data_IF_251575724337
#
_entry.id   IF_251575724337
#
_cell.length_a   1.000
_cell.length_b   1.000
_cell.length_c   1.000
_cell.angle_alpha   90.00
_cell.angle_beta   90.00
_cell.angle_gamma   90.00
#
_symmetry.space_group_name_H-M   'P 1'
#
loop_
_entity.id
_entity.type
_entity.pdbx_description
1 polymer ?
#
# COMPACT_ATOMS: atom_id res chain seq x y z
N UNK A 1 8.41 -10.77 -7.62
CA UNK A 1 7.18 -9.77 -6.81
C UNK A 1 8.59 -8.68 -6.39
N UNK A 2 7.80 -7.28 -6.63
CA UNK A 2 8.50 -5.88 -6.66
C UNK A 2 8.26 -5.20 -5.32
N UNK A 3 9.08 -5.36 -4.32
CA UNK A 3 9.42 -4.60 -2.99
C UNK A 3 9.47 -3.23 -2.70
N UNK A 4 8.12 -2.83 -2.14
CA UNK A 4 8.27 -0.80 -2.28
C UNK A 4 7.71 -0.66 -1.05
N UNK A 5 7.47 0.84 -0.31
CA UNK A 5 6.49 1.42 0.55
C UNK A 5 5.50 1.64 -0.21
N UNK A 6 4.37 1.66 0.49
CA UNK A 6 2.81 2.23 0.69
C UNK A 6 3.39 4.44 0.79
N UNK A 7 2.76 4.77 0.28
CA UNK A 7 2.61 6.37 0.27
C UNK A 7 1.35 7.01 -0.10
N UNK A 8 0.94 8.25 0.73
CA UNK A 8 0.00 9.09 -0.14
C UNK A 8 0.44 10.10 -0.90
N UNK A 9 0.24 10.40 -2.11
CA UNK A 9 0.39 11.05 -2.85
C UNK A 9 -0.72 11.85 -3.02
N UNK A 10 -0.55 13.16 -2.78
CA UNK A 10 -1.90 14.21 -2.34
C UNK A 10 -1.93 15.02 -4.05
N UNK A 11 -0.86 14.41 -4.67
CA UNK A 11 -1.51 15.22 -6.38
C UNK A 11 -2.30 14.31 -7.02
N UNK A 12 -2.84 13.30 -6.73
CA UNK A 12 -3.98 12.59 -7.63
C UNK A 12 -5.19 11.80 -5.92
N UNK A 13 -4.52 12.00 -4.76
CA UNK A 13 -5.48 11.64 -3.57
C UNK A 13 -5.59 10.01 -3.25
N UNK A 14 -4.67 9.53 -4.06
CA UNK A 14 -4.34 8.08 -3.41
C UNK A 14 -3.40 8.00 -2.96
N UNK A 15 -3.37 6.64 -2.54
CA UNK A 15 -2.29 5.80 -1.75
C UNK A 15 -1.20 5.36 -3.30
N UNK A 16 0.10 5.16 -3.33
CA UNK A 16 0.64 5.01 -4.38
C UNK A 16 2.12 4.18 -3.36
N UNK A 17 3.02 3.01 -4.53
CA UNK A 17 4.38 2.59 -3.97
C UNK A 17 5.08 2.78 -4.53
N UNK A 18 6.18 3.31 -3.69
CA UNK A 18 7.54 3.67 -4.42
C UNK A 18 8.31 2.60 -4.04
N UNK A 19 8.97 1.88 -5.50
CA UNK A 19 9.76 0.81 -5.42
C UNK A 19 11.14 1.03 -5.05
N UNK A 20 11.81 2.34 -5.60
CA UNK A 20 12.49 2.69 -5.90
C UNK A 20 12.79 4.63 -5.97
N UNK A 21 14.05 4.93 -6.12
CA UNK A 21 14.23 6.49 -6.32
C UNK A 21 13.39 7.07 -7.49
N UNK A 22 12.94 6.41 -8.61
CA UNK A 22 12.05 7.49 -9.38
C UNK A 22 11.52 5.96 -9.92
N UNK A 23 11.32 5.15 -9.10
CA UNK A 23 9.80 3.80 -9.60
C UNK A 23 8.84 3.78 -8.22
N UNK A 24 7.78 4.20 -9.02
CA UNK A 24 6.55 3.83 -8.83
C UNK A 24 5.44 3.14 -9.44
N UNK A 25 4.20 2.44 -8.48
CA UNK A 25 3.11 2.24 -8.90
C UNK A 25 2.43 3.01 -10.16
N UNK A 26 2.08 3.96 -9.55
CA UNK A 26 1.36 5.24 -10.15
C UNK A 26 -0.78 5.46 -9.76
N UNK A 27 -0.54 5.26 -8.41
CA UNK A 27 -1.48 5.42 -7.95
C UNK A 27 -2.41 3.97 -8.07
N UNK A 28 -2.81 3.47 -6.55
CA UNK A 28 -3.84 2.39 -6.43
C UNK A 28 -5.03 2.73 -6.25
N UNK A 29 -6.13 1.32 -6.79
CA UNK A 29 -7.56 1.40 -6.58
C UNK A 29 -7.88 0.21 -5.56
N UNK A 30 -8.89 1.09 -5.54
CA UNK A 30 -10.01 0.12 -4.60
C UNK A 30 -9.85 -1.50 -5.53
N UNK A 31 -9.77 -2.39 -4.57
CA UNK A 31 -9.47 -3.79 -4.95
C UNK A 31 -8.17 -4.47 -5.38
N UNK A 32 -7.25 -3.42 -5.30
CA UNK A 32 -5.78 -4.17 -5.67
C UNK A 32 -5.31 -4.79 -4.76
N UNK A 33 -4.70 -5.90 -4.92
CA UNK A 33 -4.33 -7.20 -4.28
C UNK A 33 -2.73 -6.66 -3.78
N UNK A 34 -2.43 -6.83 -2.50
CA UNK A 34 -0.78 -7.11 -2.35
C UNK A 34 -0.81 -7.88 -1.28
N UNK A 35 0.96 -8.02 -0.95
CA UNK A 35 0.83 -8.63 0.33
C UNK A 35 1.56 -7.19 1.08
N UNK A 36 1.63 -7.28 2.68
CA UNK A 36 2.08 -6.17 3.26
C UNK A 36 3.40 -7.21 4.39
N UNK A 37 4.26 -6.79 4.79
CA UNK A 37 4.76 -7.04 5.28
C UNK A 37 4.76 -6.87 7.00
N UNK A 38 4.32 -7.75 7.73
CA UNK A 38 4.12 -7.50 9.60
C UNK A 38 5.14 -8.40 10.06
N UNK A 39 6.40 -8.32 11.30
CA UNK A 39 6.20 -9.67 11.91
C UNK A 39 7.60 -10.48 11.38
N UNK A 40 8.13 -9.94 10.24
CA UNK A 40 8.92 -10.72 8.91
C UNK A 40 8.01 -11.89 8.05
N UNK A 41 6.73 -11.80 8.01
CA UNK A 41 5.52 -12.11 7.16
C UNK A 41 4.87 -11.75 6.51
N UNK A 42 5.00 -12.06 5.26
CA UNK A 42 4.55 -11.67 4.04
C UNK A 42 2.25 -12.06 4.75
N UNK A 43 1.83 -11.13 4.40
CA UNK A 43 0.42 -11.43 5.26
C UNK A 43 -0.10 -10.53 3.76
N UNK A 44 -1.52 -11.14 3.22
CA UNK A 44 -2.34 -11.01 1.90
C UNK A 44 -3.04 -9.79 2.43
N UNK A 45 -3.50 -9.12 1.53
CA UNK A 45 -4.35 -7.82 1.54
C UNK A 45 -5.05 -7.42 0.19
N UNK A 46 -6.23 -6.62 0.64
CA UNK A 46 -6.17 -5.23 -0.71
C UNK A 46 -6.72 -3.84 -0.13
N UNK A 47 -6.11 -3.04 -1.11
CA UNK A 47 -6.28 -1.63 -0.75
C UNK A 47 -7.80 -1.35 -0.45
N UNK A 48 -8.56 -0.16 0.00
CA UNK A 48 -9.85 -0.10 -0.07
C UNK A 48 -10.27 0.88 0.27
N UNK A 49 -11.33 1.90 -0.11
CA UNK A 49 -11.26 3.42 0.23
C UNK A 49 -12.63 2.98 1.41
N UNK A 50 -12.64 3.63 2.28
CA UNK A 50 -13.80 4.03 3.13
C UNK A 50 -14.09 5.72 3.26
N UNK A 51 -14.09 6.14 4.71
CA UNK A 51 -13.47 7.07 5.58
C UNK A 51 -12.15 7.66 4.38
N UNK A 52 -11.15 6.63 4.95
CA UNK A 52 -9.85 7.10 4.68
C UNK A 52 -9.05 5.81 3.78
N UNK A 53 -8.45 5.82 2.81
CA UNK A 53 -7.73 4.76 3.03
C UNK A 53 -6.96 3.43 3.64
N UNK A 54 -7.31 2.24 3.39
CA UNK A 54 -7.15 1.07 4.44
C UNK A 54 -7.02 -0.19 3.76
N UNK A 55 -6.27 -1.28 4.37
CA UNK A 55 -6.01 -2.35 3.76
C UNK A 55 -6.71 -3.47 4.88
N UNK A 56 -8.10 -4.07 3.93
CA UNK A 56 -8.37 -4.87 4.53
C UNK A 56 -8.00 -6.26 5.33
N UNK A 57 -8.26 -6.64 6.57
CA UNK A 57 -7.41 -7.33 7.26
C UNK A 57 -6.61 -7.00 7.96
N UNK A 58 -5.83 -5.46 8.02
CA UNK A 58 -4.71 -4.77 8.70
C UNK A 58 -5.08 -3.81 9.36
N UNK A 59 -5.12 -4.50 10.86
CA UNK A 59 -5.27 -3.24 11.72
C UNK A 59 -4.54 -2.16 11.98
N UNK A 60 -4.49 -0.98 11.75
CA UNK A 60 -3.60 0.49 12.08
C UNK A 60 -4.11 1.42 11.52
N UNK A 61 -4.18 2.53 12.48
CA UNK A 61 -4.29 3.73 12.17
C UNK A 61 -3.52 4.71 10.92
N UNK A 62 -2.42 4.09 10.12
CA UNK A 62 -1.72 4.23 9.66
C UNK A 62 -1.04 3.28 8.77
N UNK A 63 -0.98 3.66 7.20
CA UNK A 63 -0.77 2.41 6.23
C UNK A 63 0.23 3.09 5.47
N UNK A 64 0.72 4.13 5.51
CA UNK A 64 2.15 5.02 4.99
C UNK A 64 2.94 4.61 5.61
N UNK A 65 3.77 3.82 5.01
CA UNK A 65 5.61 3.57 5.26
C UNK A 65 5.50 2.24 5.24
N UNK A 66 4.09 1.50 5.27
CA UNK A 66 4.44 0.06 5.57
C UNK A 66 5.26 -0.51 3.82
N UNK A 67 5.74 -1.97 4.34
CA UNK A 67 6.08 -2.43 3.43
C UNK A 67 5.80 -3.31 2.34
N UNK A 68 5.56 -3.37 1.10
CA UNK A 68 4.22 -4.22 0.47
C UNK A 68 5.14 -4.69 -0.59
N UNK A 69 4.43 -5.77 -1.54
CA UNK A 69 4.72 -6.33 -2.64
C UNK A 69 3.77 -6.65 -3.63
N UNK A 70 4.26 -6.45 -4.74
CA UNK A 70 3.20 -6.66 -5.88
C UNK A 70 4.09 -8.22 -6.98
#
# INVERSE_FOLDING_TARGET
>A
MKQGSLFYDPSSERMDIRFGLESYYGGLHCGTGMDVLINGKWVPTRIELGEDWYLVGIKTDNISGLVVRL
#
